data_IF_098568270491
#
_entry.id   IF_098568270491
#
_cell.length_a   1.000
_cell.length_b   1.000
_cell.length_c   1.000
_cell.angle_alpha   90.00
_cell.angle_beta   90.00
_cell.angle_gamma   90.00
#
_symmetry.space_group_name_H-M   'P 1'
#
loop_
_entity.id
_entity.type
_entity.pdbx_description
1 polymer ?
#
# COMPACT_ATOMS: atom_id res chain seq x y z
N UNK A 1 13.74 7.79 -10.46
CA UNK A 1 13.95 5.91 -9.95
C UNK A 1 12.96 5.10 -11.29
N UNK A 2 13.39 4.91 -12.80
CA UNK A 2 12.31 4.68 -13.82
C UNK A 2 12.09 3.51 -13.80
N UNK A 3 11.55 2.89 -13.60
CA UNK A 3 11.05 1.30 -14.11
C UNK A 3 10.59 0.92 -15.56
N UNK A 4 11.76 0.09 -16.19
CA UNK A 4 11.83 -0.87 -17.61
C UNK A 4 10.34 -2.13 -17.60
N UNK A 5 9.85 -1.87 -17.84
CA UNK A 5 8.67 -3.19 -18.21
C UNK A 5 9.20 -4.16 -19.50
N UNK A 6 9.35 -5.04 -19.24
CA UNK A 6 9.18 -6.07 -20.44
C UNK A 6 8.89 -7.23 -20.69
N UNK A 7 7.78 -6.95 -21.42
CA UNK A 7 6.54 -8.41 -21.71
C UNK A 7 7.25 -9.59 -22.88
N UNK A 8 7.49 -10.88 -22.05
CA UNK A 8 7.98 -11.72 -22.82
C UNK A 8 6.57 -12.66 -23.33
N UNK A 9 6.51 -13.25 -24.35
CA UNK A 9 5.29 -14.85 -24.83
C UNK A 9 6.22 -16.08 -24.84
N UNK A 10 6.08 -16.90 -23.76
CA UNK A 10 6.65 -18.41 -24.78
C UNK A 10 8.31 -18.12 -24.04
N UNK A 11 8.56 -18.07 -22.46
CA UNK A 11 9.92 -18.23 -22.21
C UNK A 11 10.97 -19.07 -22.95
N UNK A 12 11.51 -18.58 -23.93
CA UNK A 12 13.29 -20.23 -24.04
C UNK A 12 14.17 -19.18 -23.87
N UNK A 13 15.55 -20.27 -23.84
CA UNK A 13 16.26 -20.17 -23.64
C UNK A 13 17.31 -18.94 -24.79
N UNK A 14 16.43 -18.56 -25.93
CA UNK A 14 17.21 -17.90 -26.97
C UNK A 14 16.40 -16.66 -26.34
N UNK A 15 15.36 -16.53 -25.88
CA UNK A 15 14.60 -14.91 -25.59
C UNK A 15 15.12 -14.43 -24.94
N UNK A 16 15.77 -15.35 -23.44
CA UNK A 16 15.83 -15.31 -21.71
C UNK A 16 17.55 -14.16 -21.91
N UNK A 17 18.12 -14.95 -23.15
CA UNK A 17 19.37 -14.09 -23.52
C UNK A 17 19.18 -12.47 -23.79
N UNK A 18 18.58 -12.33 -24.12
CA UNK A 18 17.64 -10.60 -24.43
C UNK A 18 18.28 -9.39 -22.62
N UNK A 19 18.00 -10.42 -21.62
CA UNK A 19 17.59 -9.72 -20.57
C UNK A 19 19.29 -9.38 -20.04
N UNK A 20 20.27 -10.55 -19.86
CA UNK A 20 21.63 -9.67 -19.86
C UNK A 20 22.54 -8.88 -20.65
N UNK A 21 21.98 -9.01 -21.84
CA UNK A 21 22.70 -8.30 -23.11
C UNK A 21 21.88 -6.94 -22.64
N UNK A 22 20.91 -6.67 -22.85
CA UNK A 22 19.97 -5.39 -22.41
C UNK A 22 20.61 -4.60 -21.36
N UNK A 23 20.67 -5.33 -20.13
CA UNK A 23 21.56 -5.01 -18.35
C UNK A 23 23.01 -4.68 -19.45
N UNK A 24 23.61 -5.36 -20.00
CA UNK A 24 25.17 -4.51 -20.37
C UNK A 24 25.27 -3.13 -21.32
N UNK A 25 24.07 -3.37 -22.39
CA UNK A 25 23.76 -2.39 -22.96
C UNK A 25 23.26 -0.97 -22.39
N UNK A 26 22.64 -1.38 -21.26
CA UNK A 26 21.93 -0.15 -20.18
C UNK A 26 23.51 0.33 -19.80
N UNK A 27 24.24 -0.59 -19.09
CA UNK A 27 25.51 -0.05 -18.42
C UNK A 27 26.69 0.32 -18.93
N UNK A 28 26.69 0.35 -20.45
CA UNK A 28 27.50 1.15 -21.39
C UNK A 28 27.20 2.59 -21.50
N UNK A 29 25.70 2.54 -21.33
CA UNK A 29 25.39 4.36 -21.66
C UNK A 29 25.32 4.48 -20.09
N UNK A 30 26.09 3.80 -19.60
CA UNK A 30 25.82 4.51 -17.55
C UNK A 30 24.53 4.67 -16.65
N UNK A 31 23.24 3.53 -17.37
CA UNK A 31 22.34 3.49 -16.70
C UNK A 31 22.71 1.70 -15.95
N UNK A 32 22.58 2.07 -14.71
CA UNK A 32 22.59 0.78 -13.56
C UNK A 32 21.25 0.35 -13.03
N UNK A 33 21.43 -0.80 -13.97
CA UNK A 33 20.37 -1.68 -13.36
C UNK A 33 20.40 -2.62 -12.00
N UNK A 34 19.39 -2.31 -11.17
CA UNK A 34 18.87 -2.80 -9.96
C UNK A 34 18.28 -4.19 -9.69
N UNK A 35 19.16 -5.19 -10.17
CA UNK A 35 19.30 -6.79 -10.27
C UNK A 35 18.40 -6.84 -8.89
N UNK A 36 18.50 -6.46 -7.57
CA UNK A 36 17.59 -6.72 -6.20
C UNK A 36 16.24 -6.30 -6.41
N UNK A 37 16.01 -5.46 -7.16
CA UNK A 37 14.57 -5.01 -7.28
C UNK A 37 13.90 -5.11 -8.36
N UNK A 38 14.62 -6.14 -9.47
CA UNK A 38 14.16 -6.71 -10.56
C UNK A 38 13.74 -7.83 -10.39
N UNK A 39 12.51 -8.44 -10.82
CA UNK A 39 11.77 -9.74 -11.21
C UNK A 39 10.72 -9.97 -12.11
N UNK A 40 10.18 -10.79 -12.19
CA UNK A 40 9.33 -11.31 -13.00
C UNK A 40 7.93 -11.54 -12.66
N UNK A 41 6.69 -10.98 -13.10
CA UNK A 41 5.59 -11.18 -12.52
C UNK A 41 4.77 -12.02 -13.62
N UNK A 42 3.99 -13.42 -13.29
CA UNK A 42 3.35 -14.34 -14.08
C UNK A 42 2.18 -13.80 -14.45
N UNK A 43 1.62 -13.83 -15.57
CA UNK A 43 0.07 -13.05 -15.82
C UNK A 43 -1.26 -14.21 -14.91
N UNK A 44 -2.15 -13.23 -15.00
CA UNK A 44 -3.10 -14.14 -14.27
C UNK A 44 -3.87 -15.69 -14.93
N UNK A 45 -3.37 -16.67 -14.02
CA UNK A 45 -3.76 -17.73 -14.29
C UNK A 45 -2.85 -18.43 -15.07
N UNK A 46 -1.18 -18.02 -15.24
CA UNK A 46 -0.12 -18.90 -15.94
C UNK A 46 0.44 -19.80 -14.79
N UNK A 47 0.40 -21.19 -14.96
CA UNK A 47 1.14 -21.80 -14.19
C UNK A 47 2.30 -22.11 -14.71
N UNK A 48 3.59 -20.87 -13.96
CA UNK A 48 4.79 -21.09 -13.92
C UNK A 48 5.47 -22.27 -13.94
N UNK A 49 5.59 -23.26 -15.22
CA UNK A 49 6.87 -24.28 -15.18
C UNK A 49 8.30 -24.37 -14.48
N UNK A 50 8.77 -25.25 -13.88
CA UNK A 50 10.24 -25.43 -13.78
C UNK A 50 11.14 -24.92 -14.04
N UNK A 51 10.62 -25.07 -15.69
CA UNK A 51 11.92 -24.68 -16.74
C UNK A 51 12.08 -23.26 -16.64
N UNK A 52 10.74 -22.20 -16.79
CA UNK A 52 10.50 -21.14 -17.05
C UNK A 52 11.43 -20.33 -15.51
N UNK A 53 11.06 -21.20 -14.87
CA UNK A 53 11.52 -20.57 -13.32
C UNK A 53 13.11 -20.61 -13.40
N UNK A 54 13.57 -21.45 -13.39
CA UNK A 54 15.38 -21.78 -13.83
C UNK A 54 15.56 -20.68 -14.90
N UNK A 55 14.69 -20.60 -15.94
CA UNK A 55 15.85 -19.76 -17.31
C UNK A 55 15.32 -18.29 -16.53
N UNK A 56 14.21 -18.00 -15.69
CA UNK A 56 14.45 -16.17 -15.37
C UNK A 56 15.70 -16.70 -14.44
N UNK A 57 15.47 -17.64 -13.35
CA UNK A 57 16.58 -17.30 -12.12
C UNK A 57 18.11 -16.95 -12.76
N UNK A 58 18.40 -17.96 -14.08
CA UNK A 58 20.01 -17.75 -14.56
C UNK A 58 19.71 -16.36 -14.97
N UNK A 59 18.57 -15.61 -15.48
CA UNK A 59 19.07 -14.51 -16.16
C UNK A 59 18.94 -13.46 -14.57
N UNK A 60 18.66 -13.85 -13.93
CA UNK A 60 18.73 -13.08 -12.32
C UNK A 60 17.60 -11.95 -12.17
N UNK A 61 16.19 -12.80 -12.80
CA UNK A 61 14.99 -12.41 -12.86
C UNK A 61 14.03 -13.55 -11.82
N UNK A 62 14.03 -13.46 -10.55
CA UNK A 62 13.01 -14.03 -9.73
C UNK A 62 12.36 -13.94 -9.97
N UNK A 63 11.07 -15.33 -9.78
CA UNK A 63 9.24 -15.03 -10.13
C UNK A 63 8.60 -14.37 -8.66
N UNK A 64 8.44 -13.54 -9.29
CA UNK A 64 7.53 -13.22 -7.75
C UNK A 64 6.36 -13.66 -7.30
N UNK A 65 5.90 -14.63 -6.86
CA UNK A 65 5.47 -15.71 -6.09
C UNK A 65 4.08 -14.69 -5.71
N UNK A 66 3.94 -14.01 -5.25
CA UNK A 66 2.54 -13.41 -4.64
C UNK A 66 2.45 -11.78 -4.82
N UNK A 67 3.24 -10.85 -5.96
CA UNK A 67 3.19 -9.83 -6.55
C UNK A 67 4.54 -9.07 -6.18
N UNK A 68 4.39 -7.78 -7.08
CA UNK A 68 5.37 -6.62 -7.30
C UNK A 68 4.60 -5.59 -6.83
N UNK A 69 5.42 -4.49 -6.38
CA UNK A 69 4.45 -3.00 -6.60
C UNK A 69 5.49 -2.25 -7.70
N UNK A 70 4.69 -1.35 -8.72
CA UNK A 70 5.30 -0.93 -10.11
C UNK A 70 4.75 0.57 -9.92
N UNK A 71 5.72 1.87 -9.61
CA UNK A 71 5.29 2.45 -9.26
C UNK A 71 3.64 2.93 -7.84
N UNK A 72 4.60 2.21 -7.13
CA UNK A 72 3.29 2.15 -6.05
C UNK A 72 2.05 1.44 -6.38
N UNK A 73 1.68 1.11 -7.86
CA UNK A 73 0.72 0.50 -7.80
C UNK A 73 0.65 -1.13 -7.60
N UNK A 74 0.21 -1.99 -6.36
CA UNK A 74 0.09 -3.25 -6.35
C UNK A 74 -0.39 -4.40 -7.00
N UNK A 75 0.63 -5.61 -7.85
CA UNK A 75 0.01 -6.01 -8.45
C UNK A 75 0.33 -7.26 -8.26
N UNK A 76 -0.20 -8.69 -8.15
CA UNK A 76 -0.12 -9.86 -8.09
C UNK A 76 -1.61 -10.59 -7.48
N UNK A 77 -1.17 -11.08 -6.58
CA UNK A 77 -2.51 -12.30 -5.90
C UNK A 77 -3.21 -11.00 -5.32
N UNK A 78 -4.45 -11.59 -4.97
CA UNK A 78 -5.59 -10.54 -4.10
C UNK A 78 -4.96 -10.62 -2.78
N UNK A 79 -4.37 -11.58 -1.98
CA UNK A 79 -3.96 -11.41 -0.81
C UNK A 79 -2.73 -10.41 -0.78
N UNK A 80 -1.74 -10.76 -1.61
CA UNK A 80 -0.61 -9.63 -1.78
C UNK A 80 -1.49 -8.06 -1.89
N UNK A 81 -2.04 -8.04 -2.67
CA UNK A 81 -2.68 -6.44 -3.36
C UNK A 81 -3.50 -5.79 -1.79
N UNK A 82 -4.23 -6.46 -1.19
CA UNK A 82 -5.05 -6.49 -0.03
C UNK A 82 -3.77 -6.26 0.89
N UNK A 83 -3.25 -6.99 1.55
CA UNK A 83 -1.75 -6.58 2.57
C UNK A 83 -1.22 -5.37 2.10
N UNK A 84 -0.46 -4.97 1.01
CA UNK A 84 -0.17 -3.58 0.72
C UNK A 84 -1.26 -2.72 0.83
N UNK A 85 -2.46 -2.64 0.88
CA UNK A 85 -3.59 -1.73 0.84
C UNK A 85 -3.45 -1.61 2.22
N UNK A 86 -3.74 -2.54 3.32
CA UNK A 86 -3.32 -2.23 4.73
C UNK A 86 -2.06 -1.91 5.13
N UNK A 87 -0.93 -2.08 4.62
CA UNK A 87 0.11 -1.30 5.13
C UNK A 87 0.44 0.23 5.10
N UNK A 88 -0.40 0.83 3.15
CA UNK A 88 -0.27 2.11 3.21
C UNK A 88 -0.98 2.55 4.55
N UNK A 89 -1.95 2.23 5.13
CA UNK A 89 -2.46 2.76 6.34
C UNK A 89 -1.79 2.87 7.66
N UNK A 90 -1.41 1.45 7.72
CA UNK A 90 -0.70 0.97 9.06
C UNK A 90 0.62 1.45 8.99
N UNK A 91 1.59 1.40 8.07
CA UNK A 91 2.79 1.47 7.85
C UNK A 91 3.25 2.65 7.14
N UNK A 92 2.46 3.00 6.43
CA UNK A 92 2.34 4.76 5.68
C UNK A 92 2.37 5.67 6.37
N UNK A 93 2.67 5.81 8.07
CA UNK A 93 2.62 6.45 8.64
C UNK A 93 1.09 7.02 9.49
N UNK A 94 0.25 7.30 8.78
CA UNK A 94 -1.17 7.49 8.73
C UNK A 94 -1.99 7.08 10.93
N UNK A 95 -1.62 6.01 10.85
CA UNK A 95 -2.00 5.55 12.48
C UNK A 95 -1.08 6.60 13.21
N UNK A 96 0.75 6.86 12.88
CA UNK A 96 1.68 7.62 13.97
C UNK A 96 0.51 9.10 13.55
N UNK A 97 0.14 9.26 12.48
CA UNK A 97 -0.36 11.02 11.91
C UNK A 97 -1.69 11.33 12.79
N UNK A 98 -2.74 10.18 13.34
CA UNK A 98 -4.03 10.22 13.54
C UNK A 98 -3.70 10.63 15.28
N UNK A 99 -2.77 9.82 15.85
CA UNK A 99 -2.16 9.67 17.11
C UNK A 99 -1.83 11.00 17.64
N UNK A 100 -1.05 11.68 16.58
CA UNK A 100 -0.22 13.06 17.05
C UNK A 100 -1.25 13.98 17.03
N UNK A 101 -2.24 13.77 15.69
CA UNK A 101 -3.69 15.30 15.74
C UNK A 101 -4.81 15.28 16.57
N UNK A 102 -5.18 13.93 17.58
CA UNK A 102 -5.78 14.23 18.49
C UNK A 102 -5.05 15.10 20.04
N UNK A 103 -4.19 15.05 19.76
CA UNK A 103 -3.12 15.83 20.81
C UNK A 103 -2.93 17.20 20.29
N UNK A 104 -3.34 17.48 19.48
CA UNK A 104 -2.71 19.10 19.17
C UNK A 104 -3.62 20.09 19.71
N UNK A 105 -2.78 20.97 20.36
CA UNK A 105 -3.71 22.16 21.10
C UNK A 105 -4.50 22.87 20.27
N UNK A 106 -3.89 22.88 18.91
CA UNK A 106 -5.20 23.89 18.08
C UNK A 106 -5.57 22.68 17.46
N UNK A 107 -7.24 22.54 17.97
CA UNK A 107 -8.19 21.97 17.01
C UNK A 107 -8.23 22.13 15.89
N UNK A 108 -8.52 23.56 15.16
CA UNK A 108 -8.62 24.10 13.96
C UNK A 108 -7.77 23.32 13.15
N UNK A 109 -6.33 23.48 13.20
CA UNK A 109 -5.37 22.98 12.25
C UNK A 109 -5.34 21.21 12.37
N UNK A 110 -5.64 21.00 13.27
CA UNK A 110 -5.85 19.23 13.74
C UNK A 110 -7.08 18.95 12.39
N UNK A 111 -7.87 19.25 12.43
CA UNK A 111 -9.20 19.05 11.53
C UNK A 111 -8.68 19.53 10.06
N UNK A 112 -8.13 20.71 9.97
CA UNK A 112 -7.41 21.04 8.53
C UNK A 112 -6.74 19.69 8.09
N UNK A 113 -5.53 19.10 8.80
CA UNK A 113 -4.69 18.40 8.37
C UNK A 113 -5.42 16.56 8.46
N UNK A 114 -6.48 16.36 9.17
CA UNK A 114 -7.11 15.35 8.82
C UNK A 114 -7.48 15.23 7.69
N UNK A 115 -8.80 16.24 7.42
CA UNK A 115 -8.99 16.47 6.04
C UNK A 115 -8.14 16.47 5.01
N UNK A 116 -7.30 17.43 4.84
CA UNK A 116 -6.66 17.27 3.58
C UNK A 116 -5.59 16.24 3.73
N UNK A 117 -5.07 15.44 4.64
CA UNK A 117 -3.81 14.86 4.42
C UNK A 117 -4.15 13.05 5.03
N UNK A 118 -5.15 12.53 5.90
CA UNK A 118 -5.37 11.73 6.00
C UNK A 118 -6.36 11.27 5.32
N UNK A 119 -7.22 12.09 4.17
CA UNK A 119 -8.29 11.79 3.19
C UNK A 119 -7.67 11.53 2.30
N UNK A 120 -6.70 12.37 1.56
CA UNK A 120 -6.29 12.22 0.06
C UNK A 120 -6.11 10.78 0.59
N UNK A 121 -5.53 9.99 1.52
CA UNK A 121 -4.55 8.98 0.95
C UNK A 121 -5.05 7.66 0.19
N UNK A 122 -6.85 7.90 0.78
CA UNK A 122 -7.43 6.71 0.09
C UNK A 122 -7.95 6.98 -1.08
N UNK A 123 -8.10 8.09 -1.36
CA UNK A 123 -8.01 8.48 -3.36
C UNK A 123 -6.53 7.93 -4.02
N UNK A 124 -5.44 7.81 -2.81
CA UNK A 124 -4.32 7.00 -3.74
C UNK A 124 -4.42 5.62 -3.83
N UNK A 125 -5.25 4.99 -2.68
CA UNK A 125 -5.44 3.63 -2.66
C UNK A 125 -6.53 2.85 -3.76
N UNK A 126 -7.75 3.99 -4.21
CA UNK A 126 -8.92 4.05 -4.60
C UNK A 126 -8.57 4.45 -6.49
N UNK A 127 -7.55 4.70 -6.69
CA UNK A 127 -7.29 5.41 -7.73
C UNK A 127 -6.40 3.88 -8.42
N UNK A 128 -5.51 3.26 -7.44
CA UNK A 128 -4.56 2.45 -7.86
C UNK A 128 -5.00 1.18 -7.98
N UNK A 129 -6.07 0.58 -7.34
CA UNK A 129 -5.96 -0.86 -6.91
C UNK A 129 -7.67 -1.06 -7.05
N UNK A 130 -8.22 -2.15 -7.72
CA UNK A 130 -9.72 -2.49 -7.56
C UNK A 130 -10.11 -2.48 -6.43
N UNK A 131 -11.48 -2.15 -6.69
CA UNK A 131 -12.24 -1.45 -5.44
C UNK A 131 -12.57 -2.62 -4.82
N UNK A 132 -12.80 -3.72 -4.96
CA UNK A 132 -13.20 -4.98 -4.56
C UNK A 132 -11.87 -5.32 -2.85
N UNK A 133 -10.64 -5.21 -3.82
CA UNK A 133 -9.76 -5.36 -2.83
C UNK A 133 -9.29 -4.54 -2.02
N UNK A 134 -9.83 -3.34 -2.04
CA UNK A 134 -9.26 -1.73 -1.15
C UNK A 134 -10.57 -1.68 -0.37
N UNK A 135 -11.74 -2.30 0.08
CA UNK A 135 -12.50 -2.23 0.68
C UNK A 135 -12.41 -1.82 1.99
N UNK A 136 -11.81 -3.08 2.67
CA UNK A 136 -10.87 -3.32 3.87
C UNK A 136 -10.34 -2.42 4.60
N UNK A 137 -8.87 -1.81 3.66
CA UNK A 137 -8.00 -0.53 3.80
C UNK A 137 -9.16 0.85 4.10
N UNK A 138 -10.16 0.60 3.08
CA UNK A 138 -10.49 1.95 3.11
C UNK A 138 -11.61 2.16 4.57
N UNK A 139 -11.91 1.32 4.85
CA UNK A 139 -12.70 1.16 5.92
C UNK A 139 -12.20 1.65 7.43
N UNK A 140 -10.78 0.60 7.29
CA UNK A 140 -10.26 0.80 7.87
C UNK A 140 -9.45 2.70 8.31
N UNK A 141 -9.46 2.96 7.07
CA UNK A 141 -9.13 4.48 7.41
C UNK A 141 -10.05 5.39 7.63
N UNK A 142 -11.38 5.34 7.49
CA UNK A 142 -12.94 5.66 7.29
C UNK A 142 -12.75 5.87 8.97
N UNK A 143 -12.56 5.12 9.77
CA UNK A 143 -12.23 4.81 11.13
C UNK A 143 -11.54 5.70 11.99
N UNK A 144 -10.68 5.39 11.22
CA UNK A 144 -9.39 6.09 11.51
C UNK A 144 -9.60 7.87 11.78
N UNK A 145 -10.28 8.72 10.18
CA UNK A 145 -10.73 9.89 10.58
C UNK A 145 -11.70 10.28 11.11
N UNK A 146 -11.99 9.41 11.77
CA UNK A 146 -13.86 9.53 12.18
C UNK A 146 -13.25 9.52 13.91
N UNK A 147 -12.58 8.80 13.68
CA UNK A 147 -11.66 8.84 15.71
C UNK A 147 -10.81 9.86 15.80
N UNK A 148 -10.19 10.39 14.73
CA UNK A 148 -9.52 11.63 15.22
C UNK A 148 -10.47 13.20 15.10
N UNK A 149 -11.27 12.99 14.36
CA UNK A 149 -11.86 14.07 14.29
C UNK A 149 -13.16 14.09 15.51
N UNK A 150 -13.66 12.82 16.32
CA UNK A 150 -14.11 13.01 17.62
C UNK A 150 -13.66 13.07 18.90
N UNK A 151 -12.20 12.64 18.44
CA UNK A 151 -11.42 12.64 19.69
C UNK A 151 -11.02 14.44 19.99
N UNK A 152 -10.49 14.99 18.81
CA UNK A 152 -10.23 16.31 18.57
C UNK A 152 -11.43 17.41 19.60
N UNK A 153 -12.49 16.65 18.84
CA UNK A 153 -13.82 17.98 20.04
C UNK A 153 -14.12 17.00 20.80
N UNK A 154 -13.23 16.06 21.48
CA UNK A 154 -13.58 15.72 23.10
C UNK A 154 -14.64 14.85 23.43
N UNK A 155 -15.42 14.15 21.91
CA UNK A 155 -16.66 13.36 22.49
C UNK A 155 -16.26 11.52 22.53
N UNK A 156 -15.15 11.81 22.94
CA UNK A 156 -14.74 10.44 23.42
C UNK A 156 -15.28 9.78 24.55
N UNK A 157 -15.89 10.75 25.15
CA UNK A 157 -16.03 10.30 26.96
C UNK A 157 -17.69 10.90 27.16
N UNK A 158 -18.36 11.03 25.90
CA UNK A 158 -19.85 11.75 26.03
C UNK A 158 -20.65 10.52 26.51
N UNK A 159 -21.01 9.38 26.84
CA UNK A 159 -21.38 8.33 27.25
C UNK A 159 -21.35 7.57 28.42
N UNK A 160 -20.21 8.39 29.03
CA UNK A 160 -19.79 7.82 30.41
C UNK A 160 -20.51 9.07 31.60
N UNK A 161 -20.49 10.53 30.90
CA UNK A 161 -20.49 11.57 31.97
C UNK A 161 -22.45 11.68 31.73
N UNK A 162 -22.87 11.57 30.65
CA UNK A 162 -24.24 11.36 30.88
C UNK A 162 -24.77 10.31 31.59
N UNK A 163 -24.37 9.00 31.46
CA UNK A 163 -24.65 8.12 32.84
C UNK A 163 -24.01 8.44 34.67
N UNK A 164 -23.25 9.16 34.27
CA UNK A 164 -22.95 10.11 35.84
C UNK A 164 -23.61 11.45 36.22
N UNK A 165 -24.45 12.08 34.97
CA UNK A 165 -25.35 12.84 35.80
C UNK A 165 -26.88 12.66 35.86
N UNK A 166 -27.01 11.81 35.31
CA UNK A 166 -28.31 10.73 35.59
C UNK A 166 -28.46 10.06 36.64
N UNK A 167 -27.54 10.38 37.01
CA UNK A 167 -27.38 9.75 38.88
C UNK A 167 -27.10 9.83 39.81
N UNK A 168 -27.00 11.77 40.05
CA UNK A 168 -26.71 13.03 40.57
C UNK A 168 -27.88 13.83 40.77
N UNK A 169 -28.85 12.76 41.07
CA UNK A 169 -30.77 13.22 40.85
C UNK A 169 -30.40 13.59 42.82
N UNK A 170 -31.08 14.97 43.49
CA UNK A 170 -30.78 14.96 44.88
C UNK A 170 -31.64 14.36 45.82
N UNK A 171 -31.27 13.26 46.83
CA UNK A 171 -32.19 12.61 47.48
C UNK A 171 -32.58 14.10 48.53
N UNK A 172 -33.56 14.47 48.72
CA UNK A 172 -34.16 14.99 49.84
C UNK A 172 -34.19 14.14 51.00
#
# INVERSE_FOLDING_TARGET
MDDISLHFKNITAENIQVIPDLVDELEAVGIIVNRGKSSALPPPGHDVTPAERRLLGDAGLPIAEEGITVVGVPIGTDAYVEDIAMKVITEGGADKLARMLVRMPDKQVAHLVTSQSLTQRSGYIERGINHKLVKGACKRLDNMVMWVLEATMGLRDTEVEEKRACRQEPED
#
